data_IF_259217089553
#
_entry.id   IF_259217089553
#
_cell.length_a   1.000
_cell.length_b   1.000
_cell.length_c   1.000
_cell.angle_alpha   90.00
_cell.angle_beta   90.00
_cell.angle_gamma   90.00
#
_symmetry.space_group_name_H-M   'P 1'
#
loop_
_entity.id
_entity.type
_entity.pdbx_description
1 polymer ?
#
# COMPACT_ATOMS: atom_id res chain seq x y z
N UNK A 1 -7.73 9.22 -19.74
CA UNK A 1 -8.02 9.54 -18.53
C UNK A 1 -7.03 8.44 -18.27
N UNK A 2 -5.64 9.20 -17.31
CA UNK A 2 -4.49 8.44 -17.04
C UNK A 2 -4.89 7.69 -15.62
N UNK A 3 -5.00 6.50 -15.86
CA UNK A 3 -5.15 5.49 -14.92
C UNK A 3 -3.80 5.87 -13.48
N UNK A 4 -3.13 6.29 -13.73
CA UNK A 4 -2.24 6.72 -12.75
C UNK A 4 -1.40 7.66 -12.79
N UNK A 5 -1.40 8.74 -11.38
CA UNK A 5 -0.99 10.02 -11.36
C UNK A 5 0.47 10.09 -10.73
N UNK A 6 1.64 10.65 -11.86
CA UNK A 6 2.50 10.86 -11.24
C UNK A 6 2.75 11.12 -9.68
N UNK A 7 2.41 11.48 -9.19
CA UNK A 7 2.37 11.20 -7.31
C UNK A 7 1.71 9.89 -7.05
N UNK A 8 1.41 8.96 -7.39
CA UNK A 8 1.05 7.91 -7.27
C UNK A 8 1.93 6.78 -7.43
N UNK A 9 2.55 7.00 -8.61
CA UNK A 9 3.76 6.11 -9.44
C UNK A 9 4.75 6.28 -8.46
N UNK A 10 5.43 7.79 -7.81
CA UNK A 10 5.86 8.41 -7.08
C UNK A 10 5.47 7.19 -5.27
N UNK A 11 5.09 7.11 -4.97
CA UNK A 11 4.00 6.50 -3.68
C UNK A 11 4.35 5.15 -4.13
N UNK A 12 3.77 4.46 -5.49
CA UNK A 12 4.19 3.21 -5.21
C UNK A 12 5.58 2.67 -5.26
N UNK A 13 6.11 3.82 -5.85
CA UNK A 13 8.40 3.23 -5.75
C UNK A 13 8.62 3.64 -4.72
N UNK A 14 7.84 4.35 -3.87
CA UNK A 14 8.40 4.42 -2.27
C UNK A 14 8.06 3.12 -1.27
N UNK A 15 6.88 2.72 -1.93
CA UNK A 15 6.64 1.99 -1.27
C UNK A 15 7.29 0.37 -1.19
N UNK A 16 7.23 0.16 -2.69
CA UNK A 16 7.92 -1.46 -3.16
C UNK A 16 9.48 -1.22 -2.35
N UNK A 17 10.31 0.29 -2.64
CA UNK A 17 11.74 -0.21 -1.70
C UNK A 17 11.72 -0.01 -0.30
N UNK A 18 10.26 0.54 0.54
CA UNK A 18 10.45 0.65 1.71
C UNK A 18 9.91 -1.19 2.33
N UNK A 19 9.33 -1.73 1.68
CA UNK A 19 8.16 -3.07 1.66
C UNK A 19 9.34 -3.88 1.18
N UNK A 20 10.57 -3.92 0.47
CA UNK A 20 11.50 -4.18 0.14
C UNK A 20 12.53 -4.08 0.75
N UNK A 21 12.78 -3.67 1.34
CA UNK A 21 14.13 -3.59 2.82
C UNK A 21 13.10 -4.16 4.12
N UNK A 22 12.15 -3.86 4.47
CA UNK A 22 11.66 -4.86 5.63
C UNK A 22 11.66 -6.02 5.08
N UNK A 23 11.31 -6.83 4.02
CA UNK A 23 11.58 -8.38 3.61
C UNK A 23 12.80 -8.77 3.28
N UNK A 24 13.70 -8.02 3.04
CA UNK A 24 14.73 -8.61 2.80
C UNK A 24 16.13 -8.22 4.42
N UNK A 25 15.76 -7.42 5.30
CA UNK A 25 16.33 -6.98 6.48
C UNK A 25 16.76 -8.27 7.35
N UNK A 26 16.11 -9.65 7.08
CA UNK A 26 16.57 -11.00 7.34
C UNK A 26 17.74 -11.40 6.42
N UNK A 27 17.86 -10.96 5.68
CA UNK A 27 18.64 -11.65 4.11
C UNK A 27 20.29 -10.75 4.72
N UNK A 28 20.33 -10.00 5.67
CA UNK A 28 21.76 -8.69 5.49
C UNK A 28 22.80 -9.57 6.67
N UNK A 29 22.34 -10.71 7.04
CA UNK A 29 23.29 -11.88 7.50
C UNK A 29 22.75 -12.18 9.20
N UNK A 30 22.62 -13.64 9.61
CA UNK A 30 22.11 -13.66 10.89
C UNK A 30 23.79 -13.39 12.12
N UNK A 31 24.60 -14.44 11.31
CA UNK A 31 25.88 -14.31 12.48
C UNK A 31 26.96 -13.50 11.90
N UNK A 32 26.84 -12.82 10.53
CA UNK A 32 28.05 -11.77 9.93
C UNK A 32 27.22 -10.82 9.08
N UNK A 33 27.31 -9.83 8.99
CA UNK A 33 26.96 -9.22 8.20
C UNK A 33 27.49 -8.54 6.70
N UNK A 34 26.76 -9.10 6.11
CA UNK A 34 27.15 -9.24 4.44
C UNK A 34 27.04 -8.09 3.52
N UNK A 35 27.01 -7.40 3.19
CA UNK A 35 26.74 -6.05 2.62
C UNK A 35 26.21 -6.79 1.07
N UNK A 36 27.40 -7.44 0.63
CA UNK A 36 26.45 -7.75 -1.31
C UNK A 36 25.57 -8.72 -1.29
N UNK A 37 25.36 -9.79 -0.18
CA UNK A 37 24.02 -10.70 0.09
C UNK A 37 23.04 -9.62 0.51
N UNK A 38 23.25 -8.69 1.54
CA UNK A 38 21.77 -8.07 1.93
C UNK A 38 21.63 -6.77 0.68
N UNK A 39 22.03 -6.27 0.20
CA UNK A 39 21.74 -5.31 -1.27
C UNK A 39 21.19 -6.58 -2.12
N UNK A 40 21.55 -7.76 -2.59
CA UNK A 40 21.40 -8.56 -3.66
C UNK A 40 19.91 -8.75 -3.58
N UNK A 41 19.40 -8.72 -2.24
CA UNK A 41 18.52 -9.47 -1.63
C UNK A 41 17.44 -8.21 -1.37
N UNK A 42 17.57 -6.95 -1.22
CA UNK A 42 16.95 -5.94 -0.87
C UNK A 42 16.20 -5.72 -2.30
N UNK A 43 16.98 -5.88 -3.55
CA UNK A 43 17.04 -5.78 -4.87
C UNK A 43 15.61 -6.39 -5.18
N UNK A 44 16.02 -8.01 -5.00
CA UNK A 44 14.74 -8.47 -5.30
C UNK A 44 13.58 -8.85 -4.69
N UNK A 45 13.74 -8.56 -3.57
CA UNK A 45 12.38 -7.93 -2.59
C UNK A 45 12.02 -6.92 -2.99
N UNK A 46 12.48 -6.12 -3.44
CA UNK A 46 12.07 -4.60 -3.60
C UNK A 46 11.08 -4.94 -5.07
N UNK A 47 11.99 -5.59 -6.24
CA UNK A 47 11.38 -5.67 -7.35
C UNK A 47 9.84 -6.81 -7.40
N UNK A 48 9.97 -7.92 -5.95
CA UNK A 48 8.76 -8.47 -5.93
C UNK A 48 7.60 -7.61 -5.03
N UNK A 49 8.28 -6.82 -4.11
CA UNK A 49 6.82 -5.90 -3.43
C UNK A 49 6.39 -4.55 -5.01
N UNK A 50 7.41 -4.57 -5.24
CA UNK A 50 6.73 -3.83 -6.82
C UNK A 50 5.81 -4.37 -7.81
N UNK A 51 5.88 -5.55 -8.08
CA UNK A 51 4.96 -6.51 -8.85
C UNK A 51 4.15 -6.78 -7.88
N UNK A 52 3.64 -6.81 -6.73
CA UNK A 52 2.79 -7.09 -5.67
C UNK A 52 1.46 -6.19 -5.40
N UNK A 53 2.59 -5.03 -5.31
CA UNK A 53 1.80 -3.45 -5.08
C UNK A 53 1.18 -3.42 -6.66
N UNK A 54 1.56 -3.31 -7.13
CA UNK A 54 1.23 -2.99 -9.24
C UNK A 54 -0.05 -3.46 -9.28
N UNK A 55 -0.17 -5.13 -9.15
CA UNK A 55 -0.89 -6.14 -9.54
C UNK A 55 -2.53 -5.84 -8.01
N UNK A 56 -1.83 -5.37 -6.83
CA UNK A 56 -2.74 -4.95 -5.79
C UNK A 56 -3.91 -3.59 -6.86
N UNK A 57 -3.16 -2.44 -6.80
CA UNK A 57 -3.80 -1.60 -7.24
C UNK A 57 -4.24 -1.22 -8.29
N UNK A 58 -3.68 -2.11 -9.24
CA UNK A 58 -4.38 -2.01 -10.86
C UNK A 58 -5.96 -2.87 -10.44
N UNK A 59 -5.68 -3.99 -10.45
CA UNK A 59 -7.15 -4.73 -9.78
C UNK A 59 -7.87 -3.81 -9.13
N UNK A 60 -7.34 -3.17 -7.97
CA UNK A 60 -8.46 -2.12 -7.28
C UNK A 60 -9.21 -0.95 -7.80
N UNK A 61 -8.38 -0.89 -9.33
CA UNK A 61 -8.73 0.41 -9.59
C UNK A 61 -9.50 0.23 -10.69
N UNK A 62 -9.17 -1.16 -11.15
CA UNK A 62 -9.98 -1.59 -12.15
C UNK A 62 -11.16 -1.96 -12.00
N UNK A 63 -11.69 -2.42 -10.71
CA UNK A 63 -13.13 -2.68 -10.29
C UNK A 63 -13.84 -1.79 -9.49
N UNK A 64 -13.34 -0.24 -9.17
CA UNK A 64 -13.41 0.69 -8.53
C UNK A 64 -14.06 1.66 -10.24
N UNK A 65 -13.46 1.43 -11.09
CA UNK A 65 -13.93 2.34 -12.38
C UNK A 65 -14.87 1.44 -12.61
N UNK A 66 -15.27 0.32 -12.58
CA UNK A 66 -16.60 -0.38 -12.89
C UNK A 66 -17.68 -0.12 -12.09
N UNK A 67 -17.28 0.08 -10.88
CA UNK A 67 -18.61 1.02 -9.88
C UNK A 67 -18.62 2.43 -9.97
N UNK A 68 -17.97 3.55 -10.94
CA UNK A 68 -17.72 4.49 -11.31
C UNK A 68 -17.31 5.25 -10.13
N UNK A 69 -16.10 4.88 -9.91
CA UNK A 69 -15.22 5.08 -8.14
C UNK A 69 -13.71 5.85 -9.25
N UNK A 70 -13.17 6.28 -8.20
CA UNK A 70 -11.68 6.72 -8.66
C UNK A 70 -10.81 6.53 -7.01
N UNK A 71 -9.87 4.94 -7.32
CA UNK A 71 -9.04 4.90 -6.67
C UNK A 71 -7.61 5.51 -6.64
N UNK A 72 -7.39 6.27 -5.53
CA UNK A 72 -6.20 6.50 -5.17
C UNK A 72 -5.17 5.93 -4.12
N UNK A 73 -3.96 5.66 -4.42
CA UNK A 73 -2.94 4.80 -3.69
C UNK A 73 -2.37 6.34 -2.90
N UNK A 74 -1.88 6.15 -1.33
CA UNK A 74 -1.31 7.05 -0.45
C UNK A 74 -0.50 6.58 0.44
N UNK A 75 0.76 6.88 0.52
CA UNK A 75 1.13 5.97 1.86
C UNK A 75 0.57 6.58 2.95
N UNK A 76 0.28 5.95 4.22
CA UNK A 76 -0.57 6.19 5.05
C UNK A 76 0.16 7.23 5.79
N UNK A 77 -0.37 8.49 6.52
CA UNK A 77 -0.13 9.36 7.41
C UNK A 77 -0.98 9.46 8.39
N UNK A 78 0.16 9.68 9.72
CA UNK A 78 -0.86 9.92 10.83
C UNK A 78 -1.04 11.54 11.57
N UNK A 79 -2.40 11.83 10.96
CA UNK A 79 -2.59 12.99 11.55
C UNK A 79 -3.10 13.66 12.90
N UNK A 80 -3.53 12.21 13.69
CA UNK A 80 -3.62 12.59 15.17
C UNK A 80 -3.00 11.23 15.83
N UNK A 81 -2.76 11.80 17.12
CA UNK A 81 -2.10 10.57 17.70
C UNK A 81 -3.49 10.17 19.23
N UNK A 82 -4.07 10.70 19.38
CA UNK A 82 -5.04 10.81 20.94
C UNK A 82 -6.33 10.79 20.28
N UNK A 83 -7.25 10.57 21.49
CA UNK A 83 -8.81 10.26 21.32
C UNK A 83 -9.28 11.81 21.48
N UNK A 84 -8.59 12.62 22.03
CA UNK A 84 -9.23 14.23 21.70
C UNK A 84 -9.10 14.66 20.73
N UNK A 85 -9.52 15.94 20.53
CA UNK A 85 -10.00 16.94 19.16
C UNK A 85 -8.87 17.89 18.87
N UNK A 86 -7.56 18.34 19.97
CA UNK A 86 -6.63 18.60 20.06
C UNK A 86 -5.68 17.95 19.70
N UNK A 87 -5.45 16.78 20.18
CA UNK A 87 -4.64 15.81 20.14
C UNK A 87 -4.10 15.77 18.50
N UNK A 88 -3.54 16.80 17.29
CA UNK A 88 -3.52 16.65 16.13
C UNK A 88 -1.97 16.97 16.15
N UNK A 89 -1.12 16.68 15.06
CA UNK A 89 0.23 16.74 14.35
C UNK A 89 -0.21 18.03 13.62
N UNK A 90 0.86 19.31 13.83
CA UNK A 90 0.78 19.93 13.10
C UNK A 90 1.34 20.05 11.53
N UNK A 91 1.94 18.83 11.24
CA UNK A 91 2.18 17.85 9.82
C UNK A 91 1.71 16.69 9.93
N UNK A 92 1.21 15.99 8.78
CA UNK A 92 1.18 14.63 8.89
C UNK A 92 2.44 13.69 8.86
N UNK A 93 2.33 12.89 10.28
CA UNK A 93 3.20 12.04 10.30
C UNK A 93 3.52 10.77 9.36
N UNK A 94 4.19 11.04 8.64
CA UNK A 94 4.54 9.90 7.59
C UNK A 94 4.83 7.81 8.35
N UNK A 95 3.56 7.33 8.89
CA UNK A 95 3.64 6.44 10.13
C UNK A 95 4.03 5.39 9.14
N UNK A 96 3.28 5.58 7.77
CA UNK A 96 4.00 4.27 6.72
C UNK A 96 4.81 3.91 6.40
N UNK A 97 5.62 4.69 6.59
CA UNK A 97 7.03 4.54 6.66
C UNK A 97 7.91 4.29 7.75
N UNK A 98 7.71 5.48 9.05
CA UNK A 98 8.72 5.28 10.04
C UNK A 98 7.85 3.71 10.65
N UNK A 99 6.95 3.40 10.76
CA UNK A 99 6.45 2.68 12.18
C UNK A 99 6.70 1.01 11.32
N UNK A 100 6.88 1.02 9.88
CA UNK A 100 6.90 -1.00 9.36
C UNK A 100 8.81 -0.36 9.53
N UNK A 101 9.70 0.76 9.17
CA UNK A 101 11.15 0.42 9.50
C UNK A 101 11.64 0.16 11.17
N UNK A 102 10.52 0.74 11.68
CA UNK A 102 11.16 0.82 12.85
C UNK A 102 10.42 -1.01 13.92
N UNK A 103 9.66 -1.33 13.16
CA UNK A 103 9.28 -2.77 13.69
C UNK A 103 10.51 -3.47 12.92
N UNK A 104 10.76 -3.52 12.09
CA UNK A 104 11.38 -4.20 11.31
C UNK A 104 13.30 -4.32 11.82
N UNK A 105 13.79 -3.20 12.36
CA UNK A 105 14.84 -2.84 12.63
C UNK A 105 14.82 -3.55 14.08
N UNK A 106 14.00 -3.05 15.10
CA UNK A 106 13.65 -3.67 16.74
C UNK A 106 13.77 -5.10 16.18
N UNK A 107 13.19 -5.61 15.71
CA UNK A 107 12.45 -7.09 15.40
C UNK A 107 14.08 -8.37 14.71
N UNK A 108 14.92 -7.28 14.05
CA UNK A 108 16.02 -7.77 13.25
C UNK A 108 15.25 -8.64 12.23
N UNK A 109 14.29 -7.99 11.50
CA UNK A 109 13.53 -8.78 10.56
C UNK A 109 12.64 -9.67 10.83
N UNK A 110 12.28 -9.93 11.86
CA UNK A 110 11.47 -11.30 12.18
C UNK A 110 9.74 -10.70 12.02
N UNK A 111 9.79 -9.51 12.49
CA UNK A 111 8.22 -9.00 12.50
C UNK A 111 8.08 -7.83 11.32
N UNK A 112 7.28 -8.61 9.97
CA UNK A 112 7.66 -7.35 9.06
C UNK A 112 5.73 -6.99 9.08
N UNK A 113 6.28 -5.46 9.28
CA UNK A 113 4.55 -5.13 9.32
C UNK A 113 4.78 -4.11 7.53
N UNK A 114 3.64 -4.99 6.91
CA UNK A 114 3.51 -4.53 5.35
C UNK A 114 2.76 -3.45 5.36
N UNK A 115 1.89 -3.19 6.58
CA UNK A 115 1.13 -2.02 6.23
C UNK A 115 1.46 -0.94 5.97
N UNK A 116 2.09 -0.34 4.84
CA UNK A 116 2.75 0.71 4.04
C UNK A 116 1.95 1.71 3.46
N UNK A 117 0.61 1.20 3.23
CA UNK A 117 -0.14 2.09 2.06
C UNK A 117 -1.28 2.05 2.90
N UNK A 118 -2.15 3.13 1.90
CA UNK A 118 -3.94 3.47 2.12
C UNK A 118 -4.25 3.93 0.60
N UNK A 119 -5.44 3.27 0.47
CA UNK A 119 -6.48 3.55 -0.23
C UNK A 119 -7.34 4.37 -0.31
N UNK A 120 -7.31 5.23 -0.69
CA UNK A 120 -8.48 6.62 -0.91
C UNK A 120 -9.54 6.38 -1.88
N UNK A 121 -11.01 5.85 -1.77
CA UNK A 121 -12.12 5.88 -2.92
C UNK A 121 -12.92 6.59 -3.06
N UNK A 122 -12.92 7.67 -3.62
CA UNK A 122 -13.73 8.99 -4.42
C UNK A 122 -14.67 8.57 -5.29
N UNK A 123 -16.31 8.95 -5.39
CA UNK A 123 -17.29 8.84 -6.43
C UNK A 123 -17.26 9.93 -7.65
N UNK A 124 -17.46 9.32 -8.55
CA UNK A 124 -17.41 10.46 -9.81
C UNK A 124 -18.86 10.38 -9.92
N UNK A 125 -19.00 11.80 -9.17
CA UNK A 125 -20.85 11.86 -9.17
C UNK A 125 -21.52 11.87 -10.88
N UNK A 126 -20.54 12.84 -11.45
CA UNK A 126 -21.25 12.96 -12.78
C UNK A 126 -21.10 11.42 -13.43
N UNK A 127 -20.84 10.60 -13.40
CA UNK A 127 -20.94 9.12 -14.16
C UNK A 127 -21.71 8.00 -13.20
N UNK A 128 -22.26 8.76 -12.04
CA UNK A 128 -23.93 7.40 -11.40
C UNK A 128 -24.99 8.49 -11.68
N UNK A 129 -24.97 9.29 -12.94
CA UNK A 129 -26.45 9.59 -13.60
C UNK A 129 -27.03 8.17 -13.64
N UNK A 130 -27.93 8.20 -13.31
CA UNK A 130 -29.35 6.40 -13.44
C UNK A 130 -28.93 5.76 -12.86
N UNK A 131 -27.64 5.60 -11.83
CA UNK A 131 -27.64 4.51 -10.49
C UNK A 131 -29.20 4.92 -9.62
N UNK A 132 -29.51 4.02 -8.67
CA UNK A 132 -30.34 3.97 -7.90
C UNK A 132 -30.05 4.83 -6.44
N UNK A 133 -28.11 4.86 -6.00
CA UNK A 133 -27.88 5.49 -5.30
C UNK A 133 -26.57 6.66 -5.82
N UNK A 134 -26.78 8.12 -5.30
CA UNK A 134 -26.06 9.03 -5.62
C UNK A 134 -24.57 8.60 -5.04
N UNK A 135 -23.99 8.23 -3.91
CA UNK A 135 -23.01 7.13 -3.12
C UNK A 135 -22.69 6.29 -3.73
N UNK A 136 -21.49 5.59 -3.29
CA UNK A 136 -21.36 4.49 -3.71
C UNK A 136 -22.10 3.63 -2.68
N UNK A 137 -22.74 2.38 -2.57
CA UNK A 137 -22.98 1.33 -1.42
C UNK A 137 -22.02 0.69 -0.97
N UNK A 138 -22.36 0.77 0.73
CA UNK A 138 -21.26 -0.20 1.13
C UNK A 138 -20.70 -1.46 0.57
N UNK A 139 -21.93 -2.26 0.07
CA UNK A 139 -21.64 -3.75 -0.53
C UNK A 139 -20.78 -3.50 -1.75
N UNK A 140 -20.78 -2.09 -3.21
CA UNK A 140 -20.00 -1.81 -3.73
C UNK A 140 -18.75 -1.66 -3.45
N UNK A 141 -18.45 -0.63 -2.25
CA UNK A 141 -16.74 -0.45 -1.45
C UNK A 141 -16.55 -1.42 -1.16
N UNK A 142 -17.21 -2.65 -0.24
CA UNK A 142 -17.05 -3.80 0.05
C UNK A 142 -16.11 -4.91 -0.95
N UNK A 143 -16.59 -4.67 -1.96
CA UNK A 143 -16.11 -5.38 -3.03
C UNK A 143 -15.19 -4.64 -3.73
N UNK A 144 -14.91 -3.73 -4.27
CA UNK A 144 -13.42 -2.75 -3.89
C UNK A 144 -12.68 -3.41 -3.56
N UNK A 145 -13.07 -3.13 -2.11
CA UNK A 145 -12.21 -3.56 -1.09
C UNK A 145 -11.30 -4.55 -1.14
N UNK A 146 -12.13 -5.76 -1.16
CA UNK A 146 -11.92 -7.45 -1.35
C UNK A 146 -11.26 -7.74 -2.43
N UNK A 147 -11.38 -7.18 -3.89
CA UNK A 147 -10.49 -7.26 -4.82
C UNK A 147 -9.03 -7.37 -4.71
N UNK A 148 -8.72 -6.55 -4.00
CA UNK A 148 -7.00 -6.11 -3.88
C UNK A 148 -6.59 -7.55 -3.55
N UNK A 149 -7.12 -8.07 -1.86
CA UNK A 149 -6.40 -9.30 -1.18
C UNK A 149 -6.33 -10.38 -2.17
N UNK A 150 -7.92 -10.70 -3.13
CA UNK A 150 -8.41 -12.23 -3.23
C UNK A 150 -6.95 -12.16 -4.71
N UNK A 151 -6.48 -10.43 -5.62
CA UNK A 151 -5.90 -10.65 -6.52
C UNK A 151 -4.67 -11.06 -6.18
N UNK A 152 -3.81 -10.78 -5.18
CA UNK A 152 -2.98 -11.16 -4.34
C UNK A 152 -2.83 -12.37 -3.91
N UNK A 153 -3.47 -13.49 -3.91
CA UNK A 153 -3.97 -14.30 -3.39
C UNK A 153 -3.27 -15.34 -4.63
N UNK A 154 -4.25 -14.71 -5.62
CA UNK A 154 -4.48 -15.25 -7.00
C UNK A 154 -2.84 -15.62 -7.42
N UNK A 155 -2.14 -14.04 -7.47
CA UNK A 155 -0.72 -14.32 -7.49
C UNK A 155 -0.06 -14.74 -6.92
N UNK A 156 0.21 -15.34 -5.37
CA UNK A 156 0.36 -15.85 -4.79
C UNK A 156 0.54 -17.59 -4.99
N UNK A 157 -0.60 -17.92 -5.50
CA UNK A 157 -0.41 -19.39 -6.34
C UNK A 157 0.29 -19.63 -7.53
N UNK A 158 0.57 -18.64 -8.17
CA UNK A 158 1.49 -18.84 -9.22
C UNK A 158 2.75 -18.98 -9.06
N UNK A 159 3.30 -17.63 -8.66
CA UNK A 159 4.67 -17.57 -7.82
C UNK A 159 5.23 -18.16 -6.65
#
# INVERSE_FOLDING_TARGET
MEIYNKKEILNLFLGAIILGFIFSARGWGHSTFNFGIGFSNLIRMSILSFIVLLTYQTSHKLIAKKYHAHSTFRLWSMRRWGFTKNAKFKRPFPAGIIIPLFFSLISNGFLNFAAIGSSKITTINKKRIGKKYKHISEQELAKIHLVGPLTILLLSLIL
#
